data_IF_159613997891
#
_entry.id   IF_159613997891
#
_cell.length_a   1.000
_cell.length_b   1.000
_cell.length_c   1.000
_cell.angle_alpha   90.00
_cell.angle_beta   90.00
_cell.angle_gamma   90.00
#
_symmetry.space_group_name_H-M   'P 1'
#
loop_
_entity.id
_entity.type
_entity.pdbx_description
1 polymer ?
#
# COMPACT_ATOMS: atom_id res chain seq x y z
N UNK A 1 46.98 -18.02 12.60
CA UNK A 1 46.79 -16.59 11.59
C UNK A 1 46.18 -15.74 12.46
N UNK A 2 46.81 -14.30 12.72
CA UNK A 2 46.45 -12.84 13.52
C UNK A 2 45.30 -12.28 12.84
N UNK A 3 44.32 -12.51 13.22
CA UNK A 3 43.21 -11.78 12.60
C UNK A 3 43.24 -10.13 12.47
N UNK A 4 43.81 -9.79 11.56
CA UNK A 4 44.32 -8.20 12.08
C UNK A 4 43.18 -7.43 11.67
N UNK A 5 43.47 -6.09 13.43
CA UNK A 5 42.13 -5.45 14.18
C UNK A 5 41.44 -4.91 12.50
N UNK A 6 42.12 -4.20 11.93
CA UNK A 6 41.64 -4.03 10.62
C UNK A 6 40.19 -4.71 9.95
N UNK A 7 40.13 -6.34 10.07
CA UNK A 7 38.72 -6.83 9.87
C UNK A 7 38.16 -7.24 11.16
N UNK A 8 38.39 -6.81 11.81
CA UNK A 8 37.76 -6.71 13.24
C UNK A 8 36.66 -5.80 13.34
N UNK A 9 37.40 -4.48 12.42
CA UNK A 9 36.35 -2.84 12.71
C UNK A 9 36.16 -3.25 11.43
N UNK A 10 36.01 -3.55 10.58
CA UNK A 10 34.89 -3.39 9.18
C UNK A 10 34.07 -4.41 9.43
N UNK A 11 34.37 -5.83 9.84
CA UNK A 11 33.66 -6.81 10.26
C UNK A 11 32.21 -6.00 11.00
N UNK A 12 32.64 -5.53 12.15
CA UNK A 12 31.76 -4.82 13.15
C UNK A 12 30.94 -3.45 12.42
N UNK A 13 31.69 -2.92 11.98
CA UNK A 13 31.03 -1.62 11.00
C UNK A 13 30.10 -2.07 9.91
N UNK A 14 30.22 -3.52 9.37
CA UNK A 14 29.27 -3.78 8.34
C UNK A 14 27.86 -4.40 9.07
N UNK A 15 28.10 -4.78 10.23
CA UNK A 15 26.97 -6.12 11.22
C UNK A 15 26.56 -4.44 11.90
N UNK A 16 26.97 -3.19 11.62
CA UNK A 16 26.56 -2.35 12.68
C UNK A 16 25.26 -1.52 11.52
N UNK A 17 25.95 -1.47 10.42
CA UNK A 17 25.20 -0.73 9.12
C UNK A 17 24.16 -1.55 8.80
N UNK A 18 24.27 -3.02 8.86
CA UNK A 18 22.94 -3.95 8.63
C UNK A 18 22.19 -3.70 9.91
N UNK A 19 22.49 -3.91 11.02
CA UNK A 19 21.51 -3.66 12.26
C UNK A 19 20.96 -2.54 12.50
N UNK A 20 21.89 -0.83 11.78
CA UNK A 20 20.99 0.21 10.82
C UNK A 20 19.87 -0.23 9.96
N UNK A 21 19.61 -1.03 9.45
CA UNK A 21 18.62 -1.30 8.58
C UNK A 21 17.28 -1.73 9.04
N UNK A 22 17.52 -2.70 10.14
CA UNK A 22 16.58 -3.02 10.56
C UNK A 22 15.67 -2.17 11.86
N UNK A 23 15.99 -0.97 12.26
CA UNK A 23 16.09 0.48 13.60
C UNK A 23 15.28 1.94 11.99
N UNK A 24 16.13 1.72 10.79
CA UNK A 24 15.58 2.67 10.10
C UNK A 24 14.58 2.05 9.46
N UNK A 25 13.42 2.61 9.24
CA UNK A 25 12.54 1.96 8.02
C UNK A 25 12.03 3.02 6.85
N UNK A 26 12.96 3.10 5.94
CA UNK A 26 13.03 4.24 4.80
C UNK A 26 11.58 4.11 4.40
N UNK A 27 11.40 5.02 3.70
CA UNK A 27 9.55 5.10 2.68
C UNK A 27 10.39 4.78 1.56
N UNK A 28 9.98 3.79 0.95
CA UNK A 28 10.31 3.30 -0.04
C UNK A 28 9.84 3.98 -1.30
N UNK A 29 11.54 3.88 -2.19
CA UNK A 29 11.67 4.72 -3.11
C UNK A 29 10.64 4.45 -4.39
N UNK A 30 10.47 3.14 -4.67
CA UNK A 30 10.22 2.45 -5.82
C UNK A 30 9.25 1.56 -4.89
N UNK A 31 8.23 0.74 -5.87
CA UNK A 31 7.65 -0.14 -5.46
C UNK A 31 7.32 -1.00 -6.55
N UNK A 32 7.08 -2.19 -6.59
CA UNK A 32 6.50 -3.18 -7.83
C UNK A 32 5.14 -3.32 -7.68
N UNK A 33 3.93 -3.35 -8.23
CA UNK A 33 2.62 -3.54 -8.06
C UNK A 33 2.17 -5.18 -8.90
N UNK A 34 2.29 -6.20 -8.44
CA UNK A 34 2.00 -7.38 -8.72
C UNK A 34 0.47 -7.68 -9.27
N UNK A 35 -0.58 -6.93 -8.89
CA UNK A 35 -1.51 -7.13 -8.97
C UNK A 35 -2.61 -6.23 -10.18
N UNK A 36 -3.47 -6.18 -11.15
CA UNK A 36 -3.99 -5.77 -12.05
C UNK A 36 -4.83 -4.33 -11.48
N UNK A 37 -4.67 -4.06 -10.34
CA UNK A 37 -5.65 -2.97 -9.81
C UNK A 37 -5.10 -1.08 -10.47
N UNK A 38 -3.99 -1.28 -10.69
CA UNK A 38 -3.19 -0.18 -11.46
C UNK A 38 -2.45 -1.17 -12.31
N UNK A 39 -1.67 -0.37 -13.62
CA UNK A 39 -1.05 -1.46 -14.05
C UNK A 39 0.25 -1.71 -13.75
N UNK A 40 0.58 -3.51 -13.88
CA UNK A 40 1.92 -3.94 -13.04
C UNK A 40 3.00 -3.86 -13.77
N UNK A 41 3.54 -3.43 -12.94
CA UNK A 41 5.31 -2.39 -13.28
C UNK A 41 5.93 -1.71 -11.57
N UNK A 42 6.77 -1.26 -11.91
CA UNK A 42 7.42 -0.29 -11.10
C UNK A 42 7.02 0.90 -11.01
N UNK A 43 7.10 1.18 -9.57
CA UNK A 43 6.36 2.64 -9.50
C UNK A 43 7.49 3.40 -8.79
N UNK A 44 7.95 4.84 -8.79
CA UNK A 44 8.73 5.81 -8.18
C UNK A 44 7.53 6.45 -7.37
N UNK A 45 8.26 6.52 -6.33
CA UNK A 45 7.01 7.26 -4.56
C UNK A 45 7.72 8.28 -4.68
N UNK A 46 7.14 9.30 -4.37
CA UNK A 46 7.23 10.47 -3.85
C UNK A 46 6.77 10.93 -3.20
N UNK A 47 7.13 11.06 -1.62
CA UNK A 47 6.77 11.47 -0.32
C UNK A 47 6.36 12.51 -0.39
N UNK A 48 6.97 13.78 -1.02
CA UNK A 48 6.57 15.05 -0.45
C UNK A 48 5.14 15.57 -1.42
N UNK A 49 4.88 15.00 -2.06
CA UNK A 49 3.40 15.81 -2.86
C UNK A 49 1.96 15.04 -2.51
N UNK A 50 1.34 15.81 -2.70
CA UNK A 50 0.25 15.38 -1.99
C UNK A 50 -0.19 14.91 -3.33
N UNK A 51 -1.33 13.71 -3.07
CA UNK A 51 -2.19 13.24 -3.95
C UNK A 51 -2.80 14.12 -4.71
N UNK A 52 -3.45 14.07 -6.08
CA UNK A 52 -4.50 14.40 -6.83
C UNK A 52 -4.75 14.15 -7.43
N UNK A 53 -6.24 14.18 -7.91
CA UNK A 53 -7.18 13.42 -8.23
C UNK A 53 -6.73 12.31 -9.58
N UNK A 54 -6.64 10.97 -10.22
CA UNK A 54 -6.32 10.15 -11.10
C UNK A 54 -4.69 9.97 -10.61
N UNK A 55 -4.23 10.21 -9.61
CA UNK A 55 -2.81 9.47 -9.51
C UNK A 55 -2.74 8.33 -8.27
N UNK A 56 -2.18 7.86 -8.33
CA UNK A 56 -1.59 6.50 -8.00
C UNK A 56 -1.26 7.07 -6.65
N UNK A 57 -2.03 6.68 -5.73
CA UNK A 57 -1.51 6.83 -4.20
C UNK A 57 -0.78 5.36 -3.19
N UNK A 58 0.04 5.61 -2.65
CA UNK A 58 0.41 4.41 -1.71
C UNK A 58 -0.44 4.39 -0.73
N UNK A 59 -1.13 3.36 -0.28
CA UNK A 59 -2.39 3.14 0.39
C UNK A 59 -1.70 2.08 1.57
N UNK A 60 -1.46 2.31 3.03
CA UNK A 60 -1.29 1.61 4.11
C UNK A 60 -2.80 1.25 4.63
N UNK A 61 -3.16 -0.19 4.03
CA UNK A 61 -4.21 -0.20 5.19
C UNK A 61 -4.49 -0.46 6.38
N UNK A 62 -5.48 0.29 7.23
CA UNK A 62 -5.62 0.55 8.35
C UNK A 62 -6.26 -0.89 9.47
N UNK A 63 -5.58 -1.44 10.53
CA UNK A 63 -5.49 -2.38 11.07
C UNK A 63 -7.00 -3.86 10.81
N UNK A 64 -8.16 -3.24 11.30
CA UNK A 64 -9.28 -3.83 10.53
C UNK A 64 -9.36 -4.75 9.31
N UNK A 65 -8.60 -4.19 8.23
CA UNK A 65 -8.57 -3.77 6.72
C UNK A 65 -7.36 -4.57 5.92
N UNK A 66 -6.32 -4.34 6.48
CA UNK A 66 -4.63 -4.85 6.80
C UNK A 66 -4.97 -6.78 6.91
N UNK A 67 -5.65 -6.99 7.71
CA UNK A 67 -5.90 -8.61 8.61
C UNK A 67 -7.18 -9.14 7.68
N UNK A 68 -8.39 -8.70 7.05
CA UNK A 68 -9.18 -9.09 5.63
C UNK A 68 -8.16 -9.16 4.78
N UNK A 69 -7.65 -8.60 4.35
CA UNK A 69 -6.94 -8.31 3.18
C UNK A 69 -5.89 -9.67 3.06
N UNK A 70 -5.23 -10.03 4.22
CA UNK A 70 -4.04 -10.97 4.85
C UNK A 70 -4.66 -12.31 4.71
N UNK A 71 -5.79 -12.40 5.68
CA UNK A 71 -6.77 -13.53 5.77
C UNK A 71 -7.18 -13.88 4.50
N UNK A 72 -7.84 -13.33 3.83
CA UNK A 72 -8.29 -13.26 2.41
C UNK A 72 -7.42 -13.64 1.26
N UNK A 73 -6.36 -13.72 1.83
CA UNK A 73 -4.88 -14.21 0.66
C UNK A 73 -5.13 -12.54 -0.51
N UNK A 74 -5.15 -11.68 0.22
CA UNK A 74 -5.42 -10.98 -1.21
C UNK A 74 -4.31 -9.52 -0.97
N UNK A 75 -3.54 -9.02 -0.20
CA UNK A 75 -2.39 -8.99 0.57
C UNK A 75 -2.40 -9.21 1.68
N UNK A 76 -0.52 -9.34 1.68
CA UNK A 76 0.16 -9.53 3.34
C UNK A 76 -0.10 -8.57 4.11
N UNK A 77 -0.10 -8.76 5.19
CA UNK A 77 0.00 -7.78 6.26
C UNK A 77 1.17 -6.93 5.93
N UNK A 78 1.39 -5.43 6.23
CA UNK A 78 2.45 -4.41 6.45
C UNK A 78 2.88 -4.26 4.79
N UNK A 79 1.84 -5.02 3.58
CA UNK A 79 2.44 -4.61 2.20
C UNK A 79 1.36 -3.77 2.05
N UNK A 80 2.38 -2.45 1.37
CA UNK A 80 1.14 -1.31 0.76
C UNK A 80 0.39 -1.46 -0.25
N UNK A 81 -0.83 -0.84 -0.80
CA UNK A 81 -1.88 -0.85 -2.01
C UNK A 81 -1.43 0.35 -2.97
N UNK A 82 -1.66 -0.11 -4.51
CA UNK A 82 -1.61 0.70 -5.13
C UNK A 82 -2.61 1.20 -5.48
N UNK A 83 -3.45 2.15 -5.73
CA UNK A 83 -4.77 2.46 -5.66
C UNK A 83 -4.96 4.00 -6.50
N UNK A 84 -5.78 3.72 -7.61
CA UNK A 84 -6.22 5.63 -7.90
C UNK A 84 -7.04 6.47 -6.67
N UNK A 85 -6.93 7.51 -6.91
CA UNK A 85 -7.32 8.81 -5.88
C UNK A 85 -8.73 9.38 -6.67
N UNK A 86 -9.80 8.73 -6.12
CA UNK A 86 -11.52 8.99 -6.77
C UNK A 86 -11.46 10.41 -6.01
N UNK A 87 -11.85 10.45 -5.02
CA UNK A 87 -11.98 11.82 -4.47
C UNK A 87 -10.78 12.30 -3.83
N UNK A 88 -10.71 14.36 -3.48
CA UNK A 88 -10.21 14.66 -2.70
C UNK A 88 -10.89 15.34 -1.61
N UNK A 89 -10.11 15.92 -0.21
CA UNK A 89 -10.77 16.39 0.75
C UNK A 89 -11.81 17.53 -0.03
N UNK A 90 -12.93 17.32 0.62
CA UNK A 90 -14.12 18.67 0.34
C UNK A 90 -15.09 18.25 -0.67
N UNK A 91 -14.89 16.83 -1.45
CA UNK A 91 -15.86 16.15 -1.84
C UNK A 91 -16.31 14.83 -1.31
N UNK A 92 -17.52 14.93 -1.53
CA UNK A 92 -18.74 13.89 -1.50
C UNK A 92 -18.57 12.21 -1.44
N UNK A 93 -18.14 11.50 -0.86
CA UNK A 93 -18.09 10.00 -1.44
C UNK A 93 -19.11 9.58 -1.05
N UNK A 94 -20.16 8.78 -1.75
CA UNK A 94 -21.33 8.58 -1.40
C UNK A 94 -21.59 6.88 -2.23
N UNK A 95 -22.04 6.10 -1.05
CA UNK A 95 -22.44 4.65 -1.42
C UNK A 95 -24.01 4.25 -1.73
N UNK A 96 -24.99 4.27 -2.74
CA UNK A 96 -26.21 3.54 -2.55
C UNK A 96 -25.92 2.35 -3.36
N UNK A 97 -26.08 1.33 -2.24
CA UNK A 97 -26.36 -0.34 -2.79
C UNK A 97 -25.01 -0.52 -3.08
N UNK A 98 -24.79 -0.80 -4.70
CA UNK A 98 -23.59 -0.93 -5.10
C UNK A 98 -23.25 -0.03 -5.78
N UNK A 99 -23.65 1.43 -6.18
CA UNK A 99 -23.21 2.51 -7.09
C UNK A 99 -22.09 2.88 -5.73
N UNK A 100 -20.77 3.56 -6.31
CA UNK A 100 -20.48 4.78 -5.86
C UNK A 100 -20.11 5.94 -6.33
N UNK A 101 -20.44 7.17 -5.78
CA UNK A 101 -20.28 7.98 -6.48
C UNK A 101 -19.31 9.26 -5.49
N UNK A 102 -18.99 10.44 -6.43
CA UNK A 102 -18.14 11.52 -5.70
C UNK A 102 -18.91 12.81 -6.55
N UNK A 103 -19.22 13.21 -5.40
CA UNK A 103 -20.15 14.28 -5.84
C UNK A 103 -21.55 14.32 -6.44
N UNK A 104 -22.00 13.45 -6.47
CA UNK A 104 -22.82 12.66 -7.44
C UNK A 104 -22.88 12.27 -8.59
N UNK A 105 -21.64 11.83 -9.21
CA UNK A 105 -21.28 11.19 -10.44
C UNK A 105 -21.12 10.32 -9.85
N UNK A 106 -21.20 9.22 -10.79
CA UNK A 106 -20.75 7.85 -10.90
C UNK A 106 -19.58 7.47 -10.98
N UNK A 107 -18.58 6.87 -9.92
CA UNK A 107 -17.37 6.28 -10.28
C UNK A 107 -17.24 4.73 -10.26
N UNK A 108 -18.34 3.90 -10.30
CA UNK A 108 -18.24 2.52 -10.05
C UNK A 108 -18.98 1.79 -9.56
N UNK A 109 -18.78 0.75 -8.98
CA UNK A 109 -19.77 -0.76 -8.43
C UNK A 109 -18.47 -1.20 -7.29
N UNK A 110 -19.29 -1.26 -6.13
CA UNK A 110 -19.14 -2.12 -5.16
C UNK A 110 -19.34 -3.47 -5.74
N UNK A 111 -18.41 -4.51 -5.59
CA UNK A 111 -19.05 -5.79 -5.76
C UNK A 111 -19.24 -6.19 -4.34
N UNK A 112 -20.29 -7.56 -4.16
CA UNK A 112 -20.52 -7.79 -2.97
C UNK A 112 -19.66 -9.21 -2.73
N UNK A 113 -18.83 -9.56 -3.53
CA UNK A 113 -18.37 -10.93 -3.21
C UNK A 113 -16.85 -10.69 -4.51
N UNK A 114 -16.21 -11.51 -3.93
CA UNK A 114 -14.52 -11.64 -5.06
C UNK A 114 -14.77 -12.38 -6.00
N UNK A 115 -13.46 -12.76 -6.48
CA UNK A 115 -13.73 -13.71 -8.04
C UNK A 115 -13.69 -15.55 -7.34
N UNK A 116 -13.34 -15.51 -5.90
CA UNK A 116 -13.56 -16.67 -5.50
C UNK A 116 -14.90 -16.88 -4.65
N UNK A 117 -15.65 -16.04 -4.71
CA UNK A 117 -17.29 -16.28 -4.47
C UNK A 117 -17.26 -15.41 -2.72
N UNK A 118 -16.19 -15.23 -2.18
CA UNK A 118 -16.38 -14.73 -0.58
C UNK A 118 -16.89 -13.80 -0.76
N UNK A 119 -17.75 -13.18 0.25
CA UNK A 119 -18.30 -12.15 0.55
C UNK A 119 -16.86 -10.91 0.80
N UNK A 120 -17.67 -9.55 0.15
CA UNK A 120 -16.45 -8.71 0.36
C UNK A 120 -17.18 -7.29 1.55
N UNK A 121 -16.31 -6.69 2.07
CA UNK A 121 -17.34 -5.77 2.96
C UNK A 121 -18.00 -4.54 2.63
N UNK A 122 -19.11 -4.11 3.34
CA UNK A 122 -19.94 -3.42 3.01
C UNK A 122 -20.04 -1.82 4.18
N UNK A 123 -19.68 -1.19 3.68
CA UNK A 123 -20.06 0.25 3.81
C UNK A 123 -21.44 1.07 3.44
N UNK A 124 -21.80 2.02 4.01
CA UNK A 124 -22.75 3.01 3.72
C UNK A 124 -22.45 4.16 4.09
N UNK A 125 -22.99 4.99 3.44
CA UNK A 125 -22.41 6.58 3.71
C UNK A 125 -22.44 7.19 2.31
#
# INVERSE_FOLDING_TARGET
MKLPWKTLAAATAAIGILALTAVIHPLPRVIWNASASVPIGLYAVDPRRSPERMDIAVVHPPEPLARFLSEGGYLPEGVPLLKHVAALPGQRVCRRDRTITVDGVMMGEALRRDRRGRPLPVWRG
#
